data_IF_845329213279
#
_entry.id   IF_845329213279
#
_cell.length_a   1.000
_cell.length_b   1.000
_cell.length_c   1.000
_cell.angle_alpha   90.00
_cell.angle_beta   90.00
_cell.angle_gamma   90.00
#
_symmetry.space_group_name_H-M   'P 1'
#
loop_
_entity.id
_entity.type
_entity.pdbx_description
1 polymer ?
#
# COMPACT_ATOMS: atom_id res chain seq x y z
N UNK A 1 28.73 -32.59 -23.56
CA UNK A 1 29.21 -31.69 -22.29
C UNK A 1 27.65 -30.78 -22.12
N UNK A 2 27.29 -30.45 -21.47
CA UNK A 2 25.90 -29.44 -21.34
C UNK A 2 26.32 -28.24 -21.01
N UNK A 3 25.46 -27.02 -21.47
CA UNK A 3 25.56 -26.10 -21.32
C UNK A 3 24.11 -25.22 -21.33
N UNK A 4 23.82 -25.56 -19.95
CA UNK A 4 21.86 -25.18 -19.90
C UNK A 4 21.83 -23.47 -19.64
N UNK A 5 20.67 -22.87 -20.62
CA UNK A 5 20.78 -21.65 -20.47
C UNK A 5 20.12 -20.79 -19.53
N UNK A 6 20.53 -20.72 -17.89
CA UNK A 6 19.60 -20.05 -17.14
C UNK A 6 18.89 -18.86 -17.67
N UNK A 7 17.73 -19.08 -18.02
CA UNK A 7 16.69 -17.48 -18.47
C UNK A 7 16.77 -16.91 -16.73
N UNK A 8 17.13 -16.42 -16.41
CA UNK A 8 16.76 -15.18 -15.32
C UNK A 8 15.43 -15.15 -15.57
N UNK A 9 14.58 -15.41 -14.90
CA UNK A 9 13.33 -14.78 -15.03
C UNK A 9 13.10 -14.04 -14.15
N UNK A 10 12.85 -12.54 -14.74
CA UNK A 10 12.56 -10.99 -14.43
C UNK A 10 11.45 -11.23 -13.82
N UNK A 11 10.99 -10.99 -12.25
CA UNK A 11 9.84 -11.04 -11.71
C UNK A 11 9.41 -9.37 -12.03
N UNK A 12 8.62 -9.17 -12.76
CA UNK A 12 8.38 -7.50 -13.02
C UNK A 12 7.28 -7.83 -11.83
N UNK A 13 7.60 -6.68 -11.12
CA UNK A 13 5.85 -6.24 -9.99
C UNK A 13 5.19 -5.10 -10.88
N UNK A 14 4.34 -4.62 -10.62
CA UNK A 14 3.63 -3.43 -11.14
C UNK A 14 2.95 -2.68 -10.06
N UNK A 15 3.60 -1.48 -9.91
CA UNK A 15 3.40 -0.46 -8.84
C UNK A 15 2.73 0.63 -9.38
N UNK A 16 1.34 0.89 -8.15
CA UNK A 16 0.06 2.02 -8.77
C UNK A 16 0.27 2.80 -7.33
N UNK A 17 0.77 4.00 -7.91
CA UNK A 17 0.19 4.90 -6.45
C UNK A 17 -1.10 5.63 -6.75
N UNK A 18 -1.72 5.48 -5.56
CA UNK A 18 -3.18 6.06 -5.36
C UNK A 18 -3.05 7.00 -4.30
N UNK A 19 -3.69 7.83 -4.63
CA UNK A 19 -4.16 9.26 -3.65
C UNK A 19 -5.72 9.72 -4.14
N UNK A 20 -6.31 9.93 -3.00
CA UNK A 20 -7.52 10.15 -2.86
C UNK A 20 -7.01 11.90 -2.09
N UNK A 21 -8.11 12.79 -2.73
CA UNK A 21 -8.01 14.16 -2.21
C UNK A 21 -7.96 15.23 -3.57
N UNK A 22 -8.05 16.59 -3.27
CA UNK A 22 -8.25 17.58 -4.11
C UNK A 22 -7.23 17.85 -5.63
N UNK A 23 -6.61 19.04 -6.11
CA UNK A 23 -5.63 19.00 -6.87
C UNK A 23 -4.04 19.16 -6.35
N UNK A 24 -3.96 19.08 -4.76
CA UNK A 24 -2.89 19.04 -4.35
C UNK A 24 -2.80 17.16 -4.73
N UNK A 25 -3.39 16.13 -4.52
CA UNK A 25 -2.97 15.04 -5.15
C UNK A 25 -2.39 14.60 -5.92
N UNK A 26 -2.85 15.46 -7.27
CA UNK A 26 -1.82 14.99 -8.48
C UNK A 26 -0.56 15.28 -8.50
N UNK A 27 -0.36 16.50 -7.72
CA UNK A 27 1.56 16.68 -7.74
C UNK A 27 2.17 15.19 -6.88
N UNK A 28 1.59 14.90 -5.75
CA UNK A 28 1.93 13.63 -5.49
C UNK A 28 2.15 12.95 -5.98
N UNK A 29 0.99 12.14 -6.67
CA UNK A 29 1.21 11.05 -7.82
C UNK A 29 1.79 11.47 -8.62
N UNK A 30 2.24 12.46 -9.25
CA UNK A 30 3.44 12.94 -10.29
C UNK A 30 4.84 12.28 -10.03
N UNK A 31 5.25 13.06 -8.63
CA UNK A 31 6.18 12.61 -7.99
C UNK A 31 6.60 11.11 -8.08
N UNK A 32 5.30 10.52 -7.63
CA UNK A 32 5.27 9.24 -7.33
C UNK A 32 5.40 8.11 -8.40
N UNK A 33 5.16 8.98 -10.14
CA UNK A 33 5.35 8.02 -11.07
C UNK A 33 6.99 8.33 -11.12
N UNK A 34 7.17 9.69 -10.89
CA UNK A 34 8.85 10.04 -11.24
C UNK A 34 9.50 9.52 -10.23
N UNK A 35 9.63 8.71 -9.46
CA UNK A 35 9.92 7.54 -8.46
C UNK A 35 9.81 6.54 -8.94
N UNK A 36 9.55 5.87 -10.24
CA UNK A 36 9.27 4.73 -10.45
C UNK A 36 7.87 4.10 -10.53
N UNK A 37 6.87 4.06 -10.00
CA UNK A 37 5.48 3.84 -10.18
C UNK A 37 5.05 4.07 -11.62
N UNK A 38 4.45 2.66 -12.03
CA UNK A 38 4.24 2.68 -13.25
C UNK A 38 2.61 3.73 -13.72
N UNK A 39 1.87 3.59 -12.80
CA UNK A 39 1.00 3.84 -12.89
C UNK A 39 0.09 5.19 -11.64
N UNK A 40 -1.14 5.63 -12.03
CA UNK A 40 -1.43 6.42 -11.06
C UNK A 40 -3.05 6.62 -11.08
N UNK A 41 -3.53 6.87 -10.00
CA UNK A 41 -5.25 6.96 -9.75
C UNK A 41 -5.52 7.68 -8.61
N UNK A 42 -6.07 8.44 -9.31
CA UNK A 42 -6.56 9.44 -8.33
C UNK A 42 -7.99 9.59 -8.14
N UNK A 43 -8.52 9.48 -6.96
CA UNK A 43 -9.60 9.95 -6.51
C UNK A 43 -10.17 11.12 -5.83
N UNK A 44 -10.70 12.00 -7.21
CA UNK A 44 -11.20 13.20 -6.61
C UNK A 44 -12.13 13.76 -6.14
N UNK A 45 -11.81 14.32 -4.87
CA UNK A 45 -13.09 14.94 -3.71
C UNK A 45 -13.13 16.53 -4.20
N UNK A 46 -14.28 17.45 -4.01
CA UNK A 46 -14.02 18.68 -3.89
C UNK A 46 -13.07 19.00 -2.82
N UNK A 47 -12.37 19.49 -2.79
CA UNK A 47 -11.20 20.74 -1.82
C UNK A 47 -12.87 20.89 -0.42
N UNK A 48 -13.81 21.31 -0.64
CA UNK A 48 -14.91 21.87 0.14
C UNK A 48 -15.05 20.42 1.53
N UNK A 49 -14.74 19.51 0.86
CA UNK A 49 -15.38 18.15 1.47
C UNK A 49 -13.97 17.71 2.31
N UNK A 50 -13.08 17.80 1.64
CA UNK A 50 -11.62 17.18 2.56
C UNK A 50 -11.58 17.53 3.84
N UNK A 51 -12.25 18.21 4.52
CA UNK A 51 -12.26 18.22 5.96
C UNK A 51 -13.31 16.77 6.30
N UNK A 52 -14.55 16.44 5.78
CA UNK A 52 -14.83 15.58 5.76
C UNK A 52 -14.88 13.87 5.91
N UNK A 53 -13.83 13.87 5.19
CA UNK A 53 -13.01 12.95 5.05
C UNK A 53 -12.37 12.33 6.02
N UNK A 54 -12.75 11.36 6.83
CA UNK A 54 -12.39 10.36 7.35
C UNK A 54 -11.54 8.97 6.84
N UNK A 55 -10.63 8.00 7.90
CA UNK A 55 -10.03 7.30 7.61
C UNK A 55 -10.88 6.44 7.00
N UNK A 56 -11.93 5.98 7.50
CA UNK A 56 -13.30 4.74 6.93
C UNK A 56 -13.85 5.16 5.58
N UNK A 57 -13.72 6.81 5.14
CA UNK A 57 -14.23 7.37 4.01
C UNK A 57 -12.80 6.36 2.73
N UNK A 58 -11.63 6.99 3.07
CA UNK A 58 -10.40 6.28 2.29
C UNK A 58 -10.46 4.91 2.30
N UNK A 59 -10.85 4.21 3.32
CA UNK A 59 -10.46 2.59 3.37
C UNK A 59 -11.48 1.91 1.89
N UNK A 60 -12.97 2.78 2.78
CA UNK A 60 -13.70 2.24 1.00
C UNK A 60 -14.03 2.45 0.14
N UNK A 61 -13.38 3.83 0.19
CA UNK A 61 -12.55 3.80 -1.57
C UNK A 61 -11.63 2.86 -2.06
N UNK A 62 -10.16 2.62 -1.45
CA UNK A 62 -9.27 1.93 -1.54
C UNK A 62 -9.45 0.72 -1.93
N UNK A 63 -10.93 0.29 -0.99
CA UNK A 63 -11.07 -1.06 -1.33
C UNK A 63 -11.59 -1.69 -2.81
N UNK A 64 -12.54 -0.28 -3.11
CA UNK A 64 -13.11 -0.81 -4.32
C UNK A 64 -11.68 -1.05 -5.10
N UNK A 65 -10.63 -0.14 -5.54
CA UNK A 65 -9.67 -0.07 -6.20
C UNK A 65 -9.22 -1.51 -6.00
N UNK A 66 -8.78 -1.66 -4.62
CA UNK A 66 -7.71 -3.10 -4.95
C UNK A 66 -8.75 -3.81 -5.63
N UNK A 67 -10.04 -4.28 -5.08
CA UNK A 67 -10.85 -5.71 -5.98
C UNK A 67 -10.81 -5.19 -7.08
N UNK A 68 -11.01 -3.78 -8.24
CA UNK A 68 -10.91 -3.20 -9.39
C UNK A 68 -9.57 -4.25 -10.04
N UNK A 69 -8.87 -3.76 -9.40
CA UNK A 69 -7.65 -3.76 -10.18
C UNK A 69 -7.03 -4.80 -9.95
N UNK A 70 -7.22 -5.73 -8.70
CA UNK A 70 -7.01 -7.18 -8.10
C UNK A 70 -5.44 -7.19 -7.76
N UNK A 71 -4.93 -6.33 -7.01
CA UNK A 71 -3.72 -6.20 -6.33
C UNK A 71 -3.59 -7.08 -5.30
N UNK A 72 -2.34 -7.75 -5.57
CA UNK A 72 -1.66 -8.54 -4.38
C UNK A 72 -1.55 -7.88 -3.04
N UNK A 73 -0.82 -6.86 -3.34
CA UNK A 73 -0.37 -6.45 -1.93
C UNK A 73 -0.90 -4.62 -2.14
N UNK A 74 -0.83 -4.45 -0.32
CA UNK A 74 -0.96 -2.37 -0.37
C UNK A 74 -0.47 -2.26 0.59
N UNK A 75 0.39 -1.34 0.31
CA UNK A 75 1.89 -0.68 1.04
C UNK A 75 1.17 1.31 1.59
N UNK A 76 0.70 1.28 2.76
CA UNK A 76 -0.04 2.79 3.68
C UNK A 76 1.24 3.45 4.63
N UNK A 77 1.28 4.32 4.94
CA UNK A 77 1.68 5.06 5.70
C UNK A 77 1.22 4.55 7.25
N UNK A 78 2.18 4.59 8.39
CA UNK A 78 1.65 4.43 9.16
C UNK A 78 0.46 5.08 9.70
N UNK A 79 0.74 6.84 9.59
CA UNK A 79 -0.17 7.77 9.85
C UNK A 79 0.01 9.01 8.75
N UNK A 80 -1.09 9.50 8.92
CA UNK A 80 -0.95 10.83 7.97
C UNK A 80 -0.83 11.58 8.86
N UNK A 81 0.14 13.06 9.11
CA UNK A 81 0.21 13.85 10.01
C UNK A 81 -1.01 14.57 9.89
N UNK A 82 -1.94 14.50 9.44
CA UNK A 82 -2.99 16.04 9.81
C UNK A 82 -3.72 15.71 10.42
N UNK A 83 -4.44 14.17 10.41
CA UNK A 83 -5.57 13.61 11.56
C UNK A 83 -5.03 13.01 12.31
N UNK A 84 -3.40 12.61 12.39
CA UNK A 84 -2.78 11.22 13.29
C UNK A 84 -3.53 10.33 13.72
N UNK A 85 -4.14 10.05 12.34
CA UNK A 85 -5.62 8.76 13.54
C UNK A 85 -4.95 7.62 13.16
N UNK A 86 -3.69 7.28 12.60
CA UNK A 86 -2.94 5.52 12.20
C UNK A 86 -4.29 4.67 12.02
N UNK A 87 -5.63 4.62 11.44
CA UNK A 87 -6.66 4.24 11.09
C UNK A 87 -6.58 3.12 9.99
N UNK A 88 -6.51 4.08 8.40
CA UNK A 88 -6.77 3.63 7.38
C UNK A 88 -6.32 1.86 6.64
N UNK A 89 -4.74 2.24 7.12
CA UNK A 89 -4.41 0.02 6.89
C UNK A 89 -5.15 -0.51 7.52
N UNK A 90 -5.50 -0.46 8.90
CA UNK A 90 -6.29 -1.82 9.89
C UNK A 90 -7.63 -1.59 9.25
N UNK A 91 -8.11 -0.49 9.05
CA UNK A 91 -9.72 -0.39 8.48
C UNK A 91 -9.74 -1.41 7.15
N UNK A 92 -8.84 -0.79 6.17
CA UNK A 92 -8.68 -1.37 4.65
C UNK A 92 -8.57 -3.10 5.27
N UNK A 93 -7.74 -3.53 5.45
CA UNK A 93 -7.86 -4.44 5.92
C UNK A 93 -8.54 -5.49 6.73
N UNK A 94 -9.32 -5.51 7.08
CA UNK A 94 -10.95 -5.35 8.00
C UNK A 94 -11.75 -5.37 6.70
N UNK A 95 -11.94 -4.48 6.10
CA UNK A 95 -12.74 -4.83 5.25
C UNK A 95 -12.20 -5.59 3.65
N UNK A 96 -11.13 -6.18 3.49
CA UNK A 96 -10.40 -6.62 2.25
C UNK A 96 -10.33 -7.84 3.09
N UNK A 97 -10.95 -8.34 4.26
CA UNK A 97 -10.28 -9.60 5.28
C UNK A 97 -8.94 -9.80 4.69
N UNK A 98 -8.38 -9.01 4.58
CA UNK A 98 -6.27 -9.27 4.56
C UNK A 98 -5.87 -9.39 5.34
N UNK A 99 -4.58 -9.97 5.93
CA UNK A 99 -3.60 -9.89 6.75
C UNK A 99 -3.21 -8.27 6.71
N UNK A 100 -2.81 -8.05 7.99
CA UNK A 100 -1.61 -6.74 8.19
C UNK A 100 -0.71 -6.85 8.97
N UNK A 101 0.34 -6.10 8.37
CA UNK A 101 1.41 -6.01 8.98
C UNK A 101 1.71 -4.76 9.19
N UNK A 102 1.02 -4.03 10.92
CA UNK A 102 1.00 -2.01 10.70
C UNK A 102 2.52 -2.00 11.92
N UNK A 103 2.85 -0.59 11.26
CA UNK A 103 4.25 -0.31 11.96
C UNK A 103 5.57 -1.12 11.40
N UNK A 104 5.63 -1.35 10.12
CA UNK A 104 6.81 -2.10 9.32
C UNK A 104 7.87 -1.46 9.63
N UNK A 105 9.16 -1.88 9.90
CA UNK A 105 10.28 -1.58 9.83
C UNK A 105 11.51 -2.26 8.67
N UNK A 106 10.71 -3.01 8.14
CA UNK A 106 11.65 -3.98 7.54
C UNK A 106 10.17 -5.12 6.46
N UNK A 107 11.03 -5.35 5.44
CA UNK A 107 9.94 -5.96 4.43
C UNK A 107 10.46 -6.70 3.55
N UNK A 108 10.23 -8.09 3.94
CA UNK A 108 11.20 -9.20 2.97
C UNK A 108 10.19 -10.38 2.57
N UNK A 109 10.63 -10.70 1.10
CA UNK A 109 9.86 -11.74 0.27
C UNK A 109 10.55 -12.97 1.60
N UNK A 110 9.20 -13.91 1.34
CA UNK A 110 9.76 -14.72 2.03
C UNK A 110 9.49 -16.57 1.05
N UNK A 111 8.52 -17.06 1.26
CA UNK A 111 7.90 -18.22 0.56
C UNK A 111 6.79 -17.70 -0.97
N UNK A 112 6.62 -18.57 -1.18
CA UNK A 112 5.86 -18.19 -2.20
C UNK A 112 4.40 -18.12 -1.81
N UNK A 113 3.63 -16.47 -2.34
CA UNK A 113 2.67 -15.81 -2.05
C UNK A 113 2.56 -15.28 -0.38
N UNK A 114 4.04 -14.98 0.04
CA UNK A 114 3.87 -14.77 1.52
C UNK A 114 5.41 -13.83 1.75
N UNK A 115 5.18 -12.49 2.68
CA UNK A 115 5.91 -11.94 3.25
C UNK A 115 6.27 -11.70 4.72
N UNK A 116 7.70 -11.80 5.02
CA UNK A 116 8.29 -11.36 6.32
C UNK A 116 8.41 -9.74 6.83
N UNK A 117 7.66 -9.82 7.49
CA UNK A 117 7.47 -8.00 8.36
C UNK A 117 8.09 -8.17 9.45
N UNK A 118 9.09 -7.28 9.53
CA UNK A 118 9.57 -6.93 10.81
C UNK A 118 8.95 -5.67 11.22
N UNK A 119 8.69 -5.11 12.54
CA UNK A 119 7.25 -4.18 12.64
C UNK A 119 7.90 -3.88 14.56
N UNK A 120 7.44 -2.41 14.44
CA UNK A 120 7.89 -1.81 15.67
C UNK A 120 6.84 -2.01 16.48
N UNK A 121 7.00 -2.81 17.81
CA UNK A 121 6.01 -3.05 18.88
C UNK A 121 6.36 -1.89 20.48
N UNK A 122 5.90 -1.79 21.13
CA UNK A 122 6.05 -1.53 22.64
C UNK A 122 7.44 -2.05 23.47
N UNK A 123 7.42 -3.44 23.27
CA UNK A 123 8.73 -3.76 23.56
C UNK A 123 10.01 -4.19 22.73
N UNK A 124 9.27 -3.14 21.15
CA UNK A 124 11.10 -3.38 20.66
C UNK A 124 10.26 -3.95 19.18
N UNK A 125 11.06 -4.95 18.73
CA UNK A 125 11.00 -5.62 17.06
C UNK A 125 10.11 -6.94 17.05
N UNK A 126 8.94 -6.96 16.58
CA UNK A 126 8.30 -8.19 16.26
C UNK A 126 8.65 -8.55 14.69
N UNK A 127 9.13 -9.56 14.63
CA UNK A 127 9.01 -10.14 13.07
C UNK A 127 7.68 -11.62 12.84
N UNK A 128 6.63 -11.38 12.09
CA UNK A 128 5.33 -12.02 11.89
C UNK A 128 5.74 -12.63 9.86
N UNK A 129 5.07 -13.48 9.94
CA UNK A 129 5.00 -13.88 8.66
C UNK A 129 3.30 -13.40 8.29
N UNK A 130 3.20 -12.86 6.77
CA UNK A 130 1.70 -12.90 6.19
C UNK A 130 2.01 -13.25 4.87
N UNK A 131 0.76 -13.47 4.80
CA UNK A 131 0.05 -13.97 3.05
C UNK A 131 -0.04 -12.73 2.14
#
# INVERSE_FOLDING_TARGET
MPFTYLTSVTIRFQVVAISLGGPKSQEVLRNALAKGADKAIHIEIPDADIPKVEPLHVAKAFQKIVEKEKFDVVFLGKQAIDDDASQTAPLLAGLLDWPQALFASKVEKADEGHLKVTREIDGGLDTIKVK
#
